data_IF_755727549609
#
_entry.id   IF_755727549609
#
_cell.length_a   1.000
_cell.length_b   1.000
_cell.length_c   1.000
_cell.angle_alpha   90.00
_cell.angle_beta   90.00
_cell.angle_gamma   90.00
#
_symmetry.space_group_name_H-M   'P 1'
#
loop_
_entity.id
_entity.type
_entity.pdbx_description
1 polymer ?
#
# COMPACT_ATOMS: atom_id res chain seq x y z
N UNK A 1 19.84 -10.55 3.26
CA UNK A 1 18.62 -9.45 3.17
C UNK A 1 18.10 -9.73 4.68
N UNK A 2 17.93 -8.97 5.68
CA UNK A 2 17.11 -8.67 6.85
C UNK A 2 15.61 -9.11 6.89
N UNK A 3 15.25 -9.65 8.12
CA UNK A 3 14.07 -10.04 8.26
C UNK A 3 12.85 -9.03 7.94
N UNK A 4 11.88 -9.38 6.98
CA UNK A 4 11.30 -7.93 7.13
C UNK A 4 10.24 -7.24 7.80
N UNK A 5 9.96 -6.40 8.54
CA UNK A 5 9.34 -5.79 9.27
C UNK A 5 7.89 -5.57 9.18
N UNK A 6 7.24 -5.98 8.02
CA UNK A 6 6.14 -5.59 7.32
C UNK A 6 5.38 -6.82 8.34
N UNK A 7 4.62 -6.51 8.55
CA UNK A 7 3.02 -7.46 9.13
C UNK A 7 2.56 -8.35 7.92
N UNK A 8 1.56 -9.57 8.64
CA UNK A 8 1.11 -10.65 7.11
C UNK A 8 -0.30 -9.74 6.21
N UNK A 9 -0.47 -8.37 7.13
CA UNK A 9 -1.80 -7.56 6.77
C UNK A 9 -0.93 -6.54 6.07
N UNK A 10 0.13 -5.71 6.54
CA UNK A 10 0.55 -4.91 5.35
C UNK A 10 1.20 -6.01 4.07
N UNK A 11 1.68 -6.50 4.12
CA UNK A 11 1.89 -7.38 3.24
C UNK A 11 0.91 -7.68 1.82
N UNK A 12 0.16 -8.13 2.72
CA UNK A 12 -1.14 -8.79 1.91
C UNK A 12 -1.77 -7.43 1.67
N UNK A 13 -1.84 -6.49 2.02
CA UNK A 13 -2.47 -5.72 0.65
C UNK A 13 -1.48 -4.69 -0.13
N UNK A 14 0.01 -4.86 0.46
CA UNK A 14 0.83 -4.69 -0.67
C UNK A 14 0.61 -5.35 -2.10
N UNK A 15 0.77 -6.68 -1.65
CA UNK A 15 0.68 -7.94 -2.78
C UNK A 15 -0.87 -7.66 -3.27
N UNK A 16 -1.85 -6.94 -2.84
CA UNK A 16 -3.47 -7.04 -3.80
C UNK A 16 -3.10 -5.48 -4.34
N UNK A 17 -2.28 -4.64 -3.56
CA UNK A 17 -2.22 -3.28 -4.70
C UNK A 17 -1.69 -3.53 -5.74
N UNK A 18 -0.08 -4.53 -5.67
CA UNK A 18 0.84 -4.36 -7.07
C UNK A 18 -0.26 -4.99 -7.65
N UNK A 19 -1.17 -6.16 -7.61
CA UNK A 19 -2.04 -6.43 -8.82
C UNK A 19 -2.84 -5.81 -9.50
N UNK A 20 -3.53 -4.22 -8.99
CA UNK A 20 -4.05 -3.26 -9.50
C UNK A 20 -3.16 -2.21 -10.31
N UNK A 21 -3.73 -2.25 -11.94
CA UNK A 21 -2.55 -1.61 -12.54
C UNK A 21 -2.99 -0.32 -12.47
N UNK A 22 -4.32 0.37 -12.07
CA UNK A 22 -4.58 1.42 -11.93
C UNK A 22 -4.22 1.95 -10.42
N UNK A 23 -3.59 1.41 -9.61
CA UNK A 23 -2.67 1.34 -8.38
C UNK A 23 -1.72 1.44 -8.52
N UNK A 24 -0.64 1.07 -8.91
CA UNK A 24 0.69 0.50 -9.54
C UNK A 24 0.89 1.85 -10.63
N UNK A 25 0.11 2.30 -11.51
CA UNK A 25 0.47 3.07 -12.32
C UNK A 25 0.54 4.61 -11.84
N UNK A 26 -0.31 4.80 -10.77
CA UNK A 26 -0.51 5.98 -9.91
C UNK A 26 -0.07 6.62 -8.82
N UNK A 27 0.39 5.10 -7.75
CA UNK A 27 0.70 5.50 -6.56
C UNK A 27 1.89 4.87 -6.37
N UNK A 28 2.73 5.34 -5.55
CA UNK A 28 4.05 4.97 -5.00
C UNK A 28 4.22 4.91 -3.45
N UNK A 29 4.37 3.35 -2.87
CA UNK A 29 5.18 3.30 -1.31
C UNK A 29 6.02 4.25 -1.33
N UNK A 30 5.52 5.44 0.50
CA UNK A 30 6.76 6.06 0.52
C UNK A 30 6.59 6.05 2.29
N UNK A 31 6.90 6.92 3.11
CA UNK A 31 6.68 7.27 4.20
C UNK A 31 7.52 6.47 5.12
N UNK A 32 7.35 6.03 6.28
CA UNK A 32 7.90 5.72 7.25
C UNK A 32 7.83 3.94 7.33
N UNK A 33 7.09 3.57 6.64
CA UNK A 33 6.86 1.89 6.46
C UNK A 33 8.02 1.65 5.01
N UNK A 34 8.21 2.65 4.38
CA UNK A 34 8.86 2.47 2.96
C UNK A 34 10.04 2.31 3.53
N UNK A 35 10.46 3.65 4.09
CA UNK A 35 12.54 3.65 4.84
C UNK A 35 12.49 2.62 6.04
N UNK A 36 11.40 2.20 6.75
CA UNK A 36 11.83 1.05 7.64
C UNK A 36 11.88 -0.20 7.03
N UNK A 37 11.12 -0.48 5.95
CA UNK A 37 11.49 -1.98 5.15
C UNK A 37 12.67 -1.87 4.67
N UNK A 38 12.66 -1.21 3.65
CA UNK A 38 14.10 -1.38 2.54
C UNK A 38 15.13 -0.70 2.56
N UNK A 39 15.48 0.09 3.65
CA UNK A 39 16.56 0.67 4.05
C UNK A 39 17.34 0.96 5.28
N UNK A 40 16.57 1.03 6.38
CA UNK A 40 17.01 1.12 7.71
C UNK A 40 16.80 -0.15 8.67
N UNK A 41 15.67 -0.91 8.73
CA UNK A 41 15.42 -1.54 9.57
C UNK A 41 14.91 -0.98 10.81
N UNK A 42 15.50 0.13 11.27
CA UNK A 42 15.59 0.55 12.26
C UNK A 42 14.66 0.84 13.48
N UNK A 43 13.03 0.83 13.19
CA UNK A 43 11.71 0.74 13.82
C UNK A 43 11.24 -0.12 13.16
N UNK A 44 10.09 -0.30 14.09
CA UNK A 44 8.48 -0.71 13.37
C UNK A 44 7.97 0.65 13.05
N UNK A 45 7.50 0.55 12.17
CA UNK A 45 6.20 1.42 11.17
C UNK A 45 4.75 0.52 10.33
N UNK A 46 3.36 1.16 10.95
CA UNK A 46 2.39 0.69 11.21
C UNK A 46 1.56 1.07 9.80
N UNK A 47 2.07 2.31 9.34
CA UNK A 47 1.01 2.89 8.47
C UNK A 47 1.77 2.82 7.16
N UNK A 48 0.39 2.63 6.03
CA UNK A 48 0.66 2.72 4.51
C UNK A 48 0.30 3.83 4.59
N UNK A 49 2.26 4.61 3.88
CA UNK A 49 1.69 5.91 3.04
C UNK A 49 2.29 5.40 1.53
N UNK A 50 0.77 6.17 0.93
CA UNK A 50 1.00 6.28 -0.83
C UNK A 50 0.97 7.53 -1.32
N UNK A 51 1.95 7.84 -1.92
CA UNK A 51 2.10 9.20 -2.98
C UNK A 51 1.49 8.77 -4.03
N UNK A 52 0.90 10.01 -4.63
CA UNK A 52 0.83 10.04 -6.40
C UNK A 52 0.56 11.72 -6.81
N UNK A 53 1.81 11.73 -7.62
CA UNK A 53 2.44 12.58 -8.54
C UNK A 53 1.09 13.32 -9.30
N UNK A 54 -0.03 12.98 -9.02
CA UNK A 54 -1.53 13.08 -10.09
C UNK A 54 -2.56 13.48 -8.44
N UNK A 55 -3.24 14.56 -8.70
CA UNK A 55 -4.14 14.76 -7.96
C UNK A 55 -5.53 14.02 -8.39
N UNK A 56 -5.43 12.52 -7.77
CA UNK A 56 -6.45 11.52 -7.47
C UNK A 56 -7.57 11.93 -6.80
N UNK A 57 -8.93 12.09 -7.00
CA UNK A 57 -10.03 12.22 -6.21
C UNK A 57 -10.48 10.74 -5.59
N UNK A 58 -10.08 10.87 -4.22
CA UNK A 58 -10.17 9.46 -3.81
C UNK A 58 -10.98 8.74 -3.30
N UNK A 59 -12.38 9.94 -3.53
CA UNK A 59 -13.67 9.59 -3.43
C UNK A 59 -13.91 8.16 -4.58
N UNK A 60 -13.66 8.34 -5.65
CA UNK A 60 -14.06 7.78 -6.43
C UNK A 60 -13.58 6.19 -6.98
N UNK A 61 -12.50 5.85 -6.31
CA UNK A 61 -11.42 5.00 -6.27
C UNK A 61 -12.16 3.93 -5.36
N UNK A 62 -11.96 4.88 -3.73
CA UNK A 62 -12.30 4.13 -2.60
C UNK A 62 -13.63 3.48 -2.72
N UNK A 63 -14.76 4.04 -3.64
CA UNK A 63 -16.08 3.21 -3.62
C UNK A 63 -15.97 2.83 -4.56
N UNK A 64 -15.18 1.98 -5.52
CA UNK A 64 -15.03 1.18 -6.28
C UNK A 64 -14.37 -0.35 -5.82
N UNK A 65 -12.96 0.19 -4.70
CA UNK A 65 -12.33 -1.03 -4.18
C UNK A 65 -13.37 -1.68 -3.12
N UNK A 66 -13.80 -0.98 -2.34
CA UNK A 66 -15.17 -1.66 -1.32
C UNK A 66 -16.10 -2.25 -1.69
N UNK A 67 -16.41 -2.06 -3.26
CA UNK A 67 -17.52 -2.94 -3.78
C UNK A 67 -16.72 -4.75 -4.28
N UNK A 68 -15.57 -4.09 -4.70
CA UNK A 68 -14.77 -4.92 -5.18
C UNK A 68 -14.05 -6.41 -3.82
N UNK A 69 -14.25 -5.49 -2.48
CA UNK A 69 -14.11 -6.18 -1.72
C UNK A 69 -14.96 -7.12 -0.69
N UNK A 70 -16.21 -6.44 -1.36
CA UNK A 70 -17.58 -6.78 -0.61
C UNK A 70 -18.16 -8.00 -1.50
N UNK A 71 -17.76 -8.19 -2.70
CA UNK A 71 -18.00 -9.08 -3.49
C UNK A 71 -17.13 -10.62 -3.33
N UNK A 72 -16.30 -10.72 -2.53
CA UNK A 72 -15.39 -11.79 -1.87
C UNK A 72 -15.86 -12.61 -0.57
N UNK A 73 -17.10 -12.89 -0.61
CA UNK A 73 -17.76 -13.13 0.60
C UNK A 73 -18.14 -14.24 -0.04
#
# INVERSE_FOLDING_TARGET
>A
MGKSILTTEQFNFLEYAQAQASIIKNFYLTGGTALAEFYFQHRLSEDIDLFSERLILATIHFLKLKKELALVN
#
